data_IF_920594761000
#
_entry.id   IF_920594761000
#
_cell.length_a   1.000
_cell.length_b   1.000
_cell.length_c   1.000
_cell.angle_alpha   90.00
_cell.angle_beta   90.00
_cell.angle_gamma   90.00
#
_symmetry.space_group_name_H-M   'P 1'
#
loop_
_entity.id
_entity.type
_entity.pdbx_description
1 polymer ?
#
# COMPACT_ATOMS: atom_id res chain seq x y z
N UNK A 1 6.43 -19.93 2.50
CA UNK A 1 5.26 -20.21 1.14
C UNK A 1 4.57 -19.63 1.28
N UNK A 2 4.18 -18.83 0.53
CA UNK A 2 2.97 -17.48 0.39
C UNK A 2 1.45 -18.33 0.56
N UNK A 3 0.53 -18.11 1.09
CA UNK A 3 -0.35 -18.40 0.96
C UNK A 3 -1.03 -18.64 -0.57
N UNK A 4 -2.16 -19.97 -0.56
CA UNK A 4 -2.68 -20.30 -1.87
C UNK A 4 -4.05 -18.90 -2.57
N UNK A 5 -4.20 -18.52 -1.15
CA UNK A 5 -5.31 -16.99 -1.44
C UNK A 5 -4.73 -15.82 -1.79
N UNK A 6 -3.44 -16.20 -1.05
CA UNK A 6 -2.70 -14.56 -1.61
C UNK A 6 -1.95 -14.57 -2.84
N UNK A 7 -1.60 -15.65 -2.88
CA UNK A 7 -1.45 -16.17 -4.27
C UNK A 7 -2.10 -15.85 -5.38
N UNK A 8 -3.35 -16.11 -5.42
CA UNK A 8 -4.41 -16.00 -6.39
C UNK A 8 -4.81 -14.68 -6.21
N UNK A 9 -5.08 -13.56 -5.28
CA UNK A 9 -5.22 -12.73 -5.34
C UNK A 9 -3.77 -11.61 -6.05
N UNK A 10 -2.90 -12.10 -5.93
CA UNK A 10 -1.74 -11.50 -6.25
C UNK A 10 -1.79 -11.36 -8.27
N UNK A 11 -2.36 -13.06 -8.38
CA UNK A 11 -1.89 -13.53 -9.63
C UNK A 11 -3.44 -12.52 -10.60
N UNK A 12 -4.91 -12.39 -9.88
CA UNK A 12 -5.88 -11.66 -10.35
C UNK A 12 -5.41 -10.46 -10.66
N UNK A 13 -4.61 -9.73 -9.77
CA UNK A 13 -4.10 -8.32 -9.83
C UNK A 13 -2.83 -7.96 -11.11
N UNK A 14 -1.96 -8.72 -11.10
CA UNK A 14 -0.79 -9.05 -12.36
C UNK A 14 -1.77 -8.96 -13.69
N UNK A 15 -2.58 -10.18 -13.94
CA UNK A 15 -3.71 -10.14 -14.64
C UNK A 15 -3.83 -8.98 -15.51
N UNK A 16 -4.81 -8.08 -14.35
CA UNK A 16 -5.70 -6.89 -14.64
C UNK A 16 -4.91 -6.20 -15.14
N UNK A 17 -3.76 -5.43 -14.46
CA UNK A 17 -2.18 -4.96 -14.38
C UNK A 17 -1.91 -5.02 -15.81
N UNK A 18 -1.53 -5.80 -16.34
CA UNK A 18 -1.06 -6.57 -17.56
C UNK A 18 -2.38 -5.95 -18.67
N UNK A 19 -3.56 -6.59 -18.34
CA UNK A 19 -4.68 -6.34 -19.68
C UNK A 19 -4.76 -5.19 -20.00
N UNK A 20 -4.66 -3.82 -18.12
CA UNK A 20 -5.06 -2.18 -18.99
C UNK A 20 -3.63 -1.86 -19.92
N UNK A 21 -2.55 -2.22 -19.27
CA UNK A 21 -1.30 -1.89 -20.04
C UNK A 21 -1.39 -2.55 -21.73
N UNK A 22 -1.81 -3.57 -22.00
CA UNK A 22 -1.74 -4.26 -23.07
C UNK A 22 -2.66 -3.68 -23.67
N UNK A 23 -4.24 -3.03 -23.35
CA UNK A 23 -4.59 -2.19 -24.02
C UNK A 23 -4.70 -0.96 -24.35
N UNK A 24 -3.49 -0.44 -24.08
CA UNK A 24 -3.07 1.01 -24.24
C UNK A 24 -4.21 1.99 -23.58
N UNK A 25 -4.39 1.34 -22.11
CA UNK A 25 -5.48 2.56 -21.56
C UNK A 25 -4.49 3.67 -20.87
N UNK A 26 -5.37 4.50 -21.30
CA UNK A 26 -4.74 5.99 -20.99
C UNK A 26 -4.64 6.81 -19.71
N UNK A 27 -5.68 6.17 -19.39
CA UNK A 27 -6.57 6.91 -17.59
C UNK A 27 -5.02 6.59 -16.76
N UNK A 28 -4.98 7.35 -15.76
CA UNK A 28 -4.15 8.16 -14.77
C UNK A 28 -3.97 6.79 -13.78
N UNK A 29 -3.30 6.08 -13.08
CA UNK A 29 -3.35 5.54 -12.05
C UNK A 29 -2.67 6.30 -11.05
N UNK A 30 -3.99 6.21 -9.82
CA UNK A 30 -3.76 6.92 -8.95
C UNK A 30 -3.48 5.84 -7.39
N UNK A 31 -2.44 6.30 -7.09
CA UNK A 31 -1.84 5.56 -5.59
C UNK A 31 -2.21 6.33 -3.97
N UNK A 32 -3.02 5.05 -3.12
CA UNK A 32 -3.19 6.33 -1.94
C UNK A 32 -2.20 5.59 -0.77
N UNK A 33 -2.18 6.27 0.33
CA UNK A 33 -0.79 5.15 1.29
C UNK A 33 -1.32 6.16 2.38
N UNK A 34 -1.28 5.72 3.84
CA UNK A 34 -0.63 6.37 5.00
C UNK A 34 0.50 5.81 5.29
N UNK A 35 1.17 6.67 5.71
CA UNK A 35 2.78 6.51 6.31
C UNK A 35 3.30 7.19 7.58
N UNK A 36 4.15 7.24 8.43
CA UNK A 36 4.35 7.83 9.20
C UNK A 36 6.15 8.57 9.65
N UNK A 37 6.41 9.62 10.06
CA UNK A 37 7.47 10.08 10.42
C UNK A 37 7.83 10.42 11.44
N UNK A 38 8.86 9.90 12.08
CA UNK A 38 9.12 10.19 13.81
C UNK A 38 10.24 11.17 13.48
N UNK A 39 10.14 11.95 14.96
CA UNK A 39 10.51 13.30 15.21
C UNK A 39 12.11 12.58 15.19
N UNK A 40 12.39 11.73 15.63
CA UNK A 40 14.12 11.30 15.87
C UNK A 40 14.38 10.80 14.49
N UNK A 41 13.54 10.32 13.55
CA UNK A 41 14.34 10.24 12.83
C UNK A 41 15.54 10.28 11.82
N UNK A 42 15.91 9.71 11.69
CA UNK A 42 17.79 9.88 11.38
C UNK A 42 18.51 8.77 10.23
N UNK A 43 20.03 9.16 10.07
CA UNK A 43 20.70 8.31 8.80
C UNK A 43 21.29 7.07 9.97
N UNK A 44 20.65 5.81 9.43
CA UNK A 44 21.44 4.73 10.25
C UNK A 44 22.73 4.72 10.33
N UNK A 45 23.62 5.11 9.50
CA UNK A 45 25.19 5.54 9.44
C UNK A 45 25.51 6.69 9.76
N UNK A 46 26.48 7.28 10.77
CA UNK A 46 26.74 8.57 11.41
C UNK A 46 28.35 8.28 11.82
N UNK A 47 28.95 8.71 11.35
CA UNK A 47 30.38 9.08 12.01
C UNK A 47 30.51 9.96 13.43
N UNK A 48 30.72 9.26 14.19
CA UNK A 48 31.33 9.51 15.60
C UNK A 48 32.72 9.38 15.76
N UNK A 49 33.30 10.48 16.78
CA UNK A 49 34.58 10.21 17.09
C UNK A 49 34.82 9.18 17.77
N UNK A 50 35.98 8.86 18.49
CA UNK A 50 36.09 7.05 19.06
C UNK A 50 35.95 7.70 20.86
N UNK A 51 35.54 8.88 20.97
CA UNK A 51 34.99 9.60 22.08
C UNK A 51 33.23 9.47 22.19
N UNK A 52 33.16 9.23 21.44
CA UNK A 52 31.21 9.31 21.22
C UNK A 52 30.58 10.79 21.62
N UNK A 53 31.65 11.62 21.81
CA UNK A 53 31.50 13.40 22.01
C UNK A 53 30.95 14.30 21.22
N UNK A 54 31.62 13.78 19.93
CA UNK A 54 31.48 14.62 18.26
C UNK A 54 30.58 13.63 17.48
N UNK A 55 29.58 14.67 16.77
CA UNK A 55 28.74 13.97 15.94
C UNK A 55 27.65 14.18 16.46
N UNK A 56 26.03 13.87 15.41
CA UNK A 56 24.83 14.39 15.58
C UNK A 56 24.51 13.24 16.74
N UNK A 57 23.99 13.87 17.95
CA UNK A 57 23.17 13.16 19.42
C UNK A 57 22.26 13.10 18.63
N UNK A 58 21.29 11.54 18.65
CA UNK A 58 20.01 11.29 18.43
C UNK A 58 19.82 11.66 19.78
N UNK A 59 18.33 12.11 19.65
CA UNK A 59 17.98 11.56 21.30
C UNK A 59 17.13 10.56 21.57
N UNK A 60 17.74 9.92 23.24
CA UNK A 60 17.14 8.96 23.40
C UNK A 60 15.55 8.50 23.72
N UNK A 61 14.77 8.34 22.65
CA UNK A 61 13.37 8.35 23.48
C UNK A 61 12.47 7.79 22.23
N UNK A 62 11.35 7.62 22.07
CA UNK A 62 9.90 6.98 20.85
C UNK A 62 9.79 7.91 19.81
N UNK A 63 10.23 9.35 20.51
CA UNK A 63 9.37 10.87 19.91
C UNK A 63 8.32 10.82 19.57
N UNK A 64 8.27 12.12 18.85
CA UNK A 64 6.52 12.27 18.42
C UNK A 64 6.52 11.27 17.09
N UNK A 65 5.28 11.23 16.52
CA UNK A 65 4.97 10.50 14.90
C UNK A 65 4.03 12.10 14.37
N UNK A 66 4.43 11.94 13.29
CA UNK A 66 3.23 12.76 12.05
C UNK A 66 3.03 11.75 10.96
N UNK A 67 1.92 11.03 10.99
CA UNK A 67 0.90 10.51 10.40
C UNK A 67 0.43 11.29 9.32
N UNK A 68 0.75 10.14 7.95
CA UNK A 68 0.95 11.27 6.66
C UNK A 68 -0.28 10.40 5.94
N UNK A 69 -2.00 11.13 5.41
CA UNK A 69 -2.67 10.16 4.25
C UNK A 69 -2.47 11.32 3.32
N UNK A 70 -1.80 9.94 1.73
CA UNK A 70 -1.88 11.33 0.74
C UNK A 70 -1.81 10.50 -0.60
N UNK A 71 -2.83 10.63 -1.72
CA UNK A 71 -2.58 10.49 -3.20
C UNK A 71 -1.71 10.67 -4.04
N UNK A 72 -1.14 10.19 -5.03
CA UNK A 72 -0.39 10.53 -5.76
C UNK A 72 -0.22 9.78 -7.25
N UNK A 73 -0.07 9.98 -8.29
CA UNK A 73 0.31 9.56 -9.61
C UNK A 73 1.48 9.99 -10.77
N UNK A 74 1.55 9.18 -11.38
CA UNK A 74 2.56 9.29 -12.07
C UNK A 74 2.77 10.50 -13.59
N UNK A 75 1.40 10.79 -13.76
CA UNK A 75 0.99 11.72 -14.70
C UNK A 75 0.81 13.43 -14.09
N UNK A 76 0.82 13.62 -12.87
CA UNK A 76 0.28 14.85 -12.17
C UNK A 76 0.97 15.20 -10.52
N UNK A 77 2.29 13.88 -10.21
CA UNK A 77 2.35 13.93 -8.99
C UNK A 77 1.46 13.80 -7.96
N UNK A 78 1.64 14.30 -6.56
CA UNK A 78 0.30 14.25 -5.36
C UNK A 78 -0.53 14.96 -6.33
N UNK A 79 -2.19 14.44 -5.53
CA UNK A 79 -3.29 15.26 -5.63
C UNK A 79 -3.11 16.59 -4.82
N UNK A 80 -2.85 17.64 -5.66
CA UNK A 80 -3.08 18.52 -4.70
C UNK A 80 -4.38 19.41 -4.85
N UNK A 81 -4.79 19.58 -3.35
CA UNK A 81 -6.44 19.86 -3.11
C UNK A 81 -8.02 18.77 -3.24
N UNK A 82 -8.03 18.24 -2.20
CA UNK A 82 -9.52 17.95 -2.45
C UNK A 82 -10.13 18.86 -1.21
N UNK A 83 -10.98 19.72 -1.74
CA UNK A 83 -11.99 20.11 -0.40
C UNK A 83 -12.79 19.24 0.03
N UNK A 84 -12.23 18.64 1.46
CA UNK A 84 -13.02 18.21 2.19
C UNK A 84 -13.39 18.87 3.38
N UNK A 85 -14.22 19.41 3.73
CA UNK A 85 -14.13 20.03 5.52
C UNK A 85 -14.24 19.11 6.49
N UNK A 86 -13.12 18.95 7.09
CA UNK A 86 -13.14 18.16 8.33
C UNK A 86 -13.05 19.45 9.42
N UNK A 87 -13.83 19.45 11.06
CA UNK A 87 -13.85 19.70 12.02
C UNK A 87 -12.41 19.13 12.63
N UNK A 88 -11.45 20.47 13.16
CA UNK A 88 -10.13 19.56 14.47
C UNK A 88 -10.60 19.51 15.54
N UNK A 89 -12.11 19.07 15.63
CA UNK A 89 -12.49 18.41 16.98
C UNK A 89 -13.17 17.54 17.41
N UNK A 90 -13.49 16.74 16.53
CA UNK A 90 -14.13 15.47 16.34
C UNK A 90 -13.36 14.42 17.03
N UNK A 91 -13.43 13.64 17.76
CA UNK A 91 -12.78 12.75 18.31
C UNK A 91 -13.06 11.42 17.97
N UNK A 92 -12.00 10.39 17.49
CA UNK A 92 -11.74 8.82 16.62
C UNK A 92 -13.23 8.22 17.27
N UNK A 93 -13.25 8.65 18.45
CA UNK A 93 -14.78 7.42 19.22
C UNK A 93 -16.27 8.15 17.92
N UNK A 94 -16.55 9.20 18.35
CA UNK A 94 -17.78 9.71 17.60
C UNK A 94 -17.69 9.38 16.17
N UNK A 95 -16.71 9.64 15.48
CA UNK A 95 -16.68 9.16 14.16
C UNK A 95 -16.58 7.87 14.16
N UNK A 96 -16.17 6.57 14.65
CA UNK A 96 -16.56 5.51 14.41
C UNK A 96 -18.14 5.00 14.99
N UNK A 97 -18.88 5.69 15.78
CA UNK A 97 -20.16 5.31 16.30
C UNK A 97 -20.91 5.80 15.08
N UNK A 98 -20.69 6.81 14.49
CA UNK A 98 -21.47 7.69 13.13
C UNK A 98 -21.35 5.88 11.99
N UNK A 99 -20.28 5.93 11.79
CA UNK A 99 -19.91 4.96 10.70
C UNK A 99 -20.36 3.29 10.90
N UNK A 100 -20.52 2.80 12.43
CA UNK A 100 -20.86 1.67 12.76
C UNK A 100 -22.43 1.19 12.69
N UNK A 101 -22.99 2.47 12.60
CA UNK A 101 -24.82 2.10 11.97
C UNK A 101 -25.01 2.30 11.08
N UNK A 102 -24.33 2.59 9.92
CA UNK A 102 -23.97 2.98 8.51
C UNK A 102 -23.70 1.69 7.58
N UNK A 103 -23.25 0.56 8.41
CA UNK A 103 -22.58 -0.59 7.67
C UNK A 103 -23.22 -1.46 6.95
N UNK A 104 -23.36 -2.20 5.76
CA UNK A 104 -24.48 -2.91 5.38
C UNK A 104 -24.04 -4.53 5.61
N UNK A 105 -24.67 -5.27 5.52
CA UNK A 105 -24.33 -6.83 5.97
C UNK A 105 -23.14 -7.45 4.31
N UNK A 106 -23.20 -6.65 3.22
CA UNK A 106 -22.49 -6.75 2.72
C UNK A 106 -21.19 -5.86 2.51
N UNK A 107 -19.54 -6.24 2.62
CA UNK A 107 -18.97 -5.21 2.64
C UNK A 107 -19.01 -4.71 0.83
N UNK A 108 -19.45 -3.44 1.02
CA UNK A 108 -19.08 -2.58 -0.01
C UNK A 108 -18.55 -1.47 0.75
N UNK A 109 -17.38 -0.82 -0.29
CA UNK A 109 -16.14 0.25 0.43
C UNK A 109 -16.80 1.73 0.30
N UNK A 110 -17.29 2.51 0.88
CA UNK A 110 -18.26 3.40 0.46
C UNK A 110 -16.77 4.17 -0.71
N UNK A 111 -15.78 4.03 -0.05
CA UNK A 111 -14.38 4.45 -1.14
C UNK A 111 -15.00 4.36 -2.37
N UNK A 112 -15.47 2.67 -2.92
CA UNK A 112 -15.51 2.55 -3.97
C UNK A 112 -17.22 2.71 -4.77
N UNK A 113 -17.87 3.15 -3.98
CA UNK A 113 -19.06 3.64 -4.70
C UNK A 113 -19.11 5.41 -4.93
N UNK A 114 -18.00 5.72 -4.01
CA UNK A 114 -17.84 7.61 -4.11
C UNK A 114 -16.97 7.34 -5.62
N UNK A 115 -15.58 6.18 -5.40
CA UNK A 115 -15.14 6.38 -7.09
C UNK A 115 -15.48 6.05 -8.15
N UNK A 116 -16.31 5.09 -8.09
CA UNK A 116 -17.62 4.37 -8.93
C UNK A 116 -18.47 5.43 -9.41
N UNK A 117 -18.75 6.57 -8.61
CA UNK A 117 -19.83 7.56 -9.44
C UNK A 117 -19.41 8.87 -10.12
N UNK A 118 -17.80 8.79 -9.71
CA UNK A 118 -16.63 9.64 -10.26
C UNK A 118 -15.92 9.27 -11.77
N UNK A 119 -16.38 7.80 -11.79
CA UNK A 119 -15.99 6.85 -12.78
C UNK A 119 -14.37 6.57 -12.75
N UNK A 120 -14.32 6.57 -11.25
CA UNK A 120 -12.82 5.79 -11.41
C UNK A 120 -12.59 4.59 -11.55
N UNK A 121 -12.46 3.91 -11.82
CA UNK A 121 -12.25 2.32 -11.38
C UNK A 121 -11.09 2.10 -10.16
N UNK A 122 -11.20 1.21 -8.95
CA UNK A 122 -10.07 0.52 -7.99
C UNK A 122 -9.96 -0.57 -8.58
N UNK A 123 -8.43 -0.03 -7.90
CA UNK A 123 -7.99 -1.87 -8.47
C UNK A 123 -6.88 -1.52 -6.71
N UNK A 124 -7.07 -2.78 -6.24
CA UNK A 124 -6.71 -3.16 -4.94
C UNK A 124 -5.54 -3.77 -4.59
N UNK A 125 -4.51 -3.28 -4.02
CA UNK A 125 -3.26 -3.92 -3.82
C UNK A 125 -3.15 -5.31 -3.52
N UNK A 126 -2.77 -6.43 -3.62
CA UNK A 126 -2.59 -7.93 -2.91
C UNK A 126 -2.26 -7.83 -1.83
N UNK A 127 -2.47 -8.63 -0.74
CA UNK A 127 -1.79 -8.51 0.54
C UNK A 127 -0.89 -8.93 1.32
N UNK A 128 0.08 -8.20 1.60
CA UNK A 128 1.79 -8.35 1.47
C UNK A 128 2.77 -8.02 0.74
N UNK A 129 2.08 -6.96 -0.21
CA UNK A 129 2.78 -6.88 -2.08
C UNK A 129 2.67 -5.58 -2.25
N UNK A 130 3.37 -4.44 -0.96
CA UNK A 130 3.26 -3.17 -0.77
C UNK A 130 4.60 -2.90 -2.12
N UNK A 131 5.54 -3.59 -2.46
CA UNK A 131 6.62 -3.23 -3.67
C UNK A 131 6.02 -3.04 -5.01
N UNK A 132 4.32 -3.50 -5.03
CA UNK A 132 3.92 -2.83 -6.37
C UNK A 132 3.16 -1.41 -5.84
N UNK A 133 3.58 -1.06 -4.96
CA UNK A 133 2.73 0.73 -4.78
C UNK A 133 3.80 1.99 -4.69
N UNK A 134 3.89 2.33 -5.88
CA UNK A 134 5.09 3.43 -6.75
C UNK A 134 5.39 4.01 -5.14
N UNK A 135 3.86 4.61 -4.83
CA UNK A 135 3.68 5.77 -3.22
C UNK A 135 4.67 5.05 -2.16
N UNK A 136 5.04 4.15 -1.84
CA UNK A 136 5.86 3.50 -1.07
C UNK A 136 7.51 3.74 -0.88
N UNK A 137 7.65 3.70 -2.32
CA UNK A 137 9.16 4.04 -2.94
C UNK A 137 9.44 5.79 -2.65
N UNK A 138 8.50 6.63 -3.02
CA UNK A 138 8.40 7.79 -2.69
C UNK A 138 8.23 8.45 -1.26
N UNK A 139 7.74 7.17 -0.28
CA UNK A 139 8.06 7.66 0.67
C UNK A 139 9.48 6.87 1.32
N UNK A 140 9.87 5.90 0.95
CA UNK A 140 11.57 6.24 1.10
C UNK A 140 12.43 7.43 0.94
N UNK A 141 12.25 8.03 -0.33
CA UNK A 141 12.68 9.02 -0.69
C UNK A 141 13.07 10.26 0.26
N UNK A 142 11.23 10.65 0.29
CA UNK A 142 11.23 11.67 1.37
C UNK A 142 11.64 11.13 2.41
N UNK A 143 11.41 10.22 3.05
CA UNK A 143 11.98 9.90 4.60
C UNK A 143 13.63 9.70 4.54
N UNK A 144 14.06 9.38 3.41
CA UNK A 144 15.63 9.66 3.46
C UNK A 144 16.21 10.76 3.04
N UNK A 145 15.48 11.88 2.58
CA UNK A 145 15.90 13.43 2.42
C UNK A 145 15.64 14.22 4.03
N UNK A 146 14.36 13.94 4.59
CA UNK A 146 14.34 14.67 6.02
C UNK A 146 15.30 13.84 6.90
N UNK A 147 15.75 12.53 6.82
CA UNK A 147 16.40 11.72 7.98
C UNK A 147 18.13 12.38 7.43
N UNK A 148 18.43 12.88 6.07
CA UNK A 148 19.64 13.80 5.75
C UNK A 148 19.68 14.82 6.48
N UNK A 149 18.84 15.71 6.57
CA UNK A 149 18.50 17.27 6.73
C UNK A 149 18.05 17.26 8.45
N UNK A 150 17.90 16.62 8.82
CA UNK A 150 17.10 16.36 10.44
C UNK A 150 18.44 16.24 11.39
N UNK A 151 19.11 17.63 11.68
CA UNK A 151 20.18 17.66 12.82
C UNK A 151 19.68 18.17 14.17
N UNK A 152 18.34 18.65 14.32
CA UNK A 152 17.79 19.62 15.73
C UNK A 152 16.61 18.43 16.38
N UNK A 153 15.96 17.67 15.41
CA UNK A 153 15.15 16.62 16.36
C UNK A 153 14.45 17.44 16.84
N UNK A 154 13.75 18.65 16.37
CA UNK A 154 12.77 19.45 17.03
C UNK A 154 11.45 19.08 15.83
N UNK A 155 10.25 18.91 16.48
CA UNK A 155 9.14 18.83 15.86
C UNK A 155 8.69 19.36 14.68
N UNK A 156 8.74 20.94 15.33
CA UNK A 156 8.45 21.85 14.16
C UNK A 156 9.55 22.33 13.42
N UNK A 157 10.78 21.54 13.28
CA UNK A 157 12.02 21.82 12.55
C UNK A 157 12.01 20.39 11.33
N UNK A 158 11.56 19.04 11.86
CA UNK A 158 10.75 17.89 11.32
C UNK A 158 9.61 18.08 9.97
N UNK A 159 8.96 18.99 10.82
CA UNK A 159 7.78 19.17 9.92
C UNK A 159 7.98 20.36 8.90
N UNK A 160 8.98 21.39 8.87
CA UNK A 160 9.59 22.06 7.77
C UNK A 160 10.39 21.17 6.91
N UNK A 161 11.37 20.36 7.70
CA UNK A 161 12.00 19.64 6.63
C UNK A 161 11.16 18.30 5.53
N UNK A 162 9.91 18.04 6.22
CA UNK A 162 8.90 17.21 5.39
C UNK A 162 8.22 18.04 4.49
N UNK A 163 7.78 19.22 4.75
CA UNK A 163 6.77 19.95 3.56
C UNK A 163 8.63 20.12 2.63
N UNK A 164 9.56 20.89 2.79
CA UNK A 164 10.15 20.69 1.83
C UNK A 164 10.83 19.69 0.72
N UNK A 165 10.83 18.85 1.50
CA UNK A 165 10.85 17.12 0.98
C UNK A 165 10.10 17.21 -0.14
N UNK A 166 8.99 16.76 0.68
CA UNK A 166 7.53 17.19 -0.01
C UNK A 166 7.51 17.40 -1.66
N UNK A 167 7.84 19.16 -1.37
CA UNK A 167 7.81 19.96 -2.71
C UNK A 167 9.06 19.96 -3.51
N UNK A 168 10.26 19.14 -2.76
CA UNK A 168 11.27 18.39 -4.04
C UNK A 168 10.88 17.15 -4.52
N UNK A 169 9.79 16.50 -4.23
CA UNK A 169 9.48 15.15 -5.42
C UNK A 169 9.74 15.75 -6.39
N UNK A 170 9.87 15.29 -7.42
CA UNK A 170 9.48 15.39 -9.17
C UNK A 170 8.25 14.48 -9.80
N UNK A 171 7.88 14.91 -11.10
CA UNK A 171 7.29 13.75 -11.48
C UNK A 171 8.37 12.92 -11.94
N UNK A 172 9.59 13.01 -12.31
CA UNK A 172 10.74 12.35 -12.86
C UNK A 172 11.09 11.10 -11.41
N UNK A 173 10.76 11.58 -10.71
CA UNK A 173 10.97 10.28 -8.90
C UNK A 173 9.79 9.48 -9.26
N UNK A 174 8.53 10.06 -9.47
CA UNK A 174 7.33 9.57 -9.87
C UNK A 174 7.59 8.24 -10.83
N UNK A 175 8.06 9.18 -11.97
CA UNK A 175 8.48 8.23 -13.58
C UNK A 175 9.54 7.15 -13.36
N UNK A 176 10.40 7.58 -12.29
CA UNK A 176 11.54 6.16 -11.81
C UNK A 176 10.70 5.31 -10.86
N UNK A 177 9.98 5.47 -10.08
CA UNK A 177 9.39 4.46 -8.94
C UNK A 177 8.47 3.81 -9.97
N UNK A 178 7.81 4.73 -10.50
CA UNK A 178 6.51 3.42 -11.04
C UNK A 178 7.14 2.67 -12.26
N UNK A 179 8.18 2.96 -12.93
CA UNK A 179 9.02 2.31 -13.72
C UNK A 179 9.40 1.13 -13.20
N UNK A 180 10.02 0.94 -12.04
CA UNK A 180 10.23 -0.16 -10.68
C UNK A 180 9.07 -0.95 -10.83
N UNK A 181 7.96 -0.05 -10.21
CA UNK A 181 6.97 -1.16 -9.77
C UNK A 181 6.45 -1.82 -11.11
N UNK A 182 6.52 -1.32 -12.45
CA UNK A 182 5.65 -2.07 -13.66
C UNK A 182 6.86 -3.30 -13.59
N UNK A 183 8.26 -2.86 -13.67
CA UNK A 183 9.42 -4.17 -14.06
C UNK A 183 8.71 -5.37 -13.29
N UNK A 184 8.71 -5.01 -12.01
CA UNK A 184 8.70 -6.15 -10.68
C UNK A 184 7.34 -6.63 -11.00
N UNK A 185 6.05 -5.76 -11.08
CA UNK A 185 4.85 -6.62 -11.78
C UNK A 185 5.10 -7.93 -13.21
N UNK A 186 5.76 -7.33 -14.24
CA UNK A 186 6.02 -7.68 -15.23
C UNK A 186 7.47 -9.07 -14.91
N UNK A 187 7.90 -8.75 -14.03
CA UNK A 187 8.94 -10.57 -13.70
C UNK A 187 7.70 -11.59 -13.18
N UNK A 188 7.07 -10.66 -12.06
CA UNK A 188 6.26 -11.61 -11.19
C UNK A 188 5.02 -12.11 -11.99
N UNK A 189 4.55 -11.39 -12.85
CA UNK A 189 3.67 -11.96 -14.54
C UNK A 189 4.57 -13.16 -15.11
N UNK A 190 5.56 -13.08 -15.35
CA UNK A 190 6.36 -14.20 -16.20
C UNK A 190 6.32 -15.43 -15.49
N UNK A 191 6.92 -15.15 -14.35
CA UNK A 191 7.61 -16.11 -13.36
C UNK A 191 5.64 -17.15 -13.20
N UNK A 192 4.61 -16.70 -12.98
CA UNK A 192 3.52 -17.26 -12.53
C UNK A 192 2.81 -17.98 -13.78
N UNK A 193 3.43 -16.94 -15.13
CA UNK A 193 2.86 -17.88 -16.57
C UNK A 193 3.83 -19.04 -16.27
N UNK A 194 4.74 -19.15 -16.23
CA UNK A 194 5.88 -20.52 -15.85
C UNK A 194 5.09 -21.53 -15.39
N UNK A 195 5.04 -20.87 -13.71
CA UNK A 195 3.88 -22.17 -12.80
C UNK A 195 2.60 -22.24 -13.59
N UNK A 196 2.31 -21.61 -14.12
CA UNK A 196 0.83 -22.17 -14.11
C UNK A 196 1.09 -23.08 -16.05
N UNK A 197 2.43 -23.08 -16.31
CA UNK A 197 2.83 -24.04 -17.85
C UNK A 197 2.97 -25.62 -16.58
N UNK A 198 4.09 -25.29 -16.00
CA UNK A 198 4.39 -26.36 -15.05
C UNK A 198 3.60 -27.34 -14.14
N UNK A 199 2.16 -26.22 -13.81
CA UNK A 199 1.18 -26.96 -12.92
C UNK A 199 0.20 -27.99 -13.52
N UNK A 200 0.47 -29.31 -13.73
CA UNK A 200 -0.51 -30.18 -15.07
C UNK A 200 -2.25 -29.69 -14.21
N UNK A 201 -3.17 -29.73 -15.10
CA UNK A 201 -4.33 -29.10 -15.49
C UNK A 201 -5.19 -30.38 -14.45
N UNK A 202 -5.89 -29.45 -13.05
CA UNK A 202 -6.42 -30.83 -12.72
C UNK A 202 -7.94 -30.72 -13.25
N UNK A 203 -7.83 -31.90 -13.77
CA UNK A 203 -9.41 -32.18 -14.15
C UNK A 203 -10.20 -33.23 -13.38
N UNK A 204 -11.07 -31.98 -12.63
CA UNK A 204 -12.47 -32.70 -11.84
C UNK A 204 -12.79 -33.34 -12.60
N UNK A 205 -13.02 -34.51 -12.87
CA UNK A 205 -13.96 -35.69 -13.13
C UNK A 205 -15.03 -35.75 -12.19
N UNK A 206 -16.52 -34.92 -12.54
CA UNK A 206 -17.74 -34.62 -11.61
C UNK A 206 -18.51 -36.22 -12.28
N UNK A 207 -18.24 -36.98 -11.66
CA UNK A 207 -19.02 -38.35 -11.85
C UNK A 207 -20.34 -38.17 -11.03
N UNK A 208 -21.77 -38.51 -12.05
CA UNK A 208 -22.85 -38.14 -11.59
C UNK A 208 -23.33 -38.69 -10.85
N UNK A 209 -22.75 -40.12 -10.43
CA UNK A 209 -23.38 -40.80 -10.37
C UNK A 209 -22.94 -41.78 -8.51
N UNK A 210 -22.54 -40.62 -7.81
CA UNK A 210 -22.70 -40.98 -6.02
C UNK A 210 -23.54 -41.30 -5.31
N UNK A 211 -24.33 -41.57 -5.49
CA UNK A 211 -25.77 -42.61 -5.09
C UNK A 211 -25.09 -44.03 -3.75
N UNK A 212 -24.65 -43.57 -2.83
CA UNK A 212 -25.44 -44.17 -1.53
C UNK A 212 -24.76 -43.60 0.00
N UNK A 213 -25.72 -42.79 0.28
CA UNK A 213 -25.39 -42.30 1.86
C UNK A 213 -26.73 -43.92 2.63
N UNK A 214 -25.85 -44.54 3.44
CA UNK A 214 -26.69 -45.32 4.60
C UNK A 214 -25.45 -45.52 5.80
N UNK A 215 -24.73 -45.13 6.25
CA UNK A 215 -24.48 -45.25 7.87
C UNK A 215 -25.26 -45.38 8.84
N UNK A 216 -25.82 -47.07 9.08
CA UNK A 216 -26.45 -47.33 10.27
C UNK A 216 -25.88 -47.46 11.43
N UNK A 217 -26.32 -46.04 12.12
CA UNK A 217 -25.83 -46.63 13.54
C UNK A 217 -26.19 -47.84 14.26
N UNK A 218 -25.72 -48.96 15.09
CA UNK A 218 -26.10 -50.04 16.00
C UNK A 218 -25.33 -49.42 16.83
N UNK A 219 -26.27 -48.83 18.09
CA UNK A 219 -26.11 -49.19 19.65
C UNK A 219 -26.22 -50.43 20.02
N UNK A 220 -25.34 -51.50 20.90
CA UNK A 220 -26.05 -52.22 21.40
C UNK A 220 -25.27 -52.44 23.04
N UNK A 221 -25.99 -52.38 23.97
CA UNK A 221 -26.14 -52.58 25.54
C UNK A 221 -24.34 -52.94 26.29
#
# INVERSE_FOLDING_TARGET
MERNDIVAMRVKFLRKMCNLRQNNDTRPVVYLDETWVNQNHSRGQIWKNAQNTEGLKEPTGKGGRLLICHAGSRKFGFVNENGVDFSPLETLSELRERVKSLIPKEKKYELDEIALQIGHEIVRLPPYHCQYNAIELIWAQVKGEVAKNNTTFKFDDVEKLLNDALNSVTVDNWKKCTDHCHNLQEEDFIKEGIRDEILTPIILTINSDDSNDSESDSEES
#
